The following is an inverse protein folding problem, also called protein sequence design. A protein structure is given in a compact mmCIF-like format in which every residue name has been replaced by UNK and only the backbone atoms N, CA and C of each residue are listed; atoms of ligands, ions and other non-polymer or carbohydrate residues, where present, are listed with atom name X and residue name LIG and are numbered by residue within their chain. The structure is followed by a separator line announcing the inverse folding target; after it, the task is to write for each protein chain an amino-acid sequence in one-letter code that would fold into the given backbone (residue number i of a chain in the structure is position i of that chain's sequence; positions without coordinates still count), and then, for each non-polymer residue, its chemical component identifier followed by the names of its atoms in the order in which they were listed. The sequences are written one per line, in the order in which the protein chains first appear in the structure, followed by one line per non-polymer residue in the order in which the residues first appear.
data_IF_731590284349
#
_entry.id   IF_731590284349
#
_cell.length_a   1.000
_cell.length_b   1.000
_cell.length_c   1.000
_cell.angle_alpha   90.00
_cell.angle_beta   90.00
_cell.angle_gamma   90.00
#
_symmetry.space_group_name_H-M   'P 1'
#
loop_
_entity.id
_entity.type
_entity.pdbx_description
1 polymer ?
#
# COMPACT_ATOMS: atom_id res chain seq x y z
N UNK A 1 4.27 77.70 41.84
CA UNK A 1 4.14 77.48 40.12
C UNK A 1 4.84 77.00 39.40
N UNK A 2 4.55 76.80 38.40
CA UNK A 2 3.79 75.50 37.94
C UNK A 2 3.99 74.21 37.95
N UNK A 3 2.95 73.21 38.38
CA UNK A 3 3.06 72.24 38.55
C UNK A 3 3.17 71.07 37.65
N UNK A 4 4.28 70.10 37.74
CA UNK A 4 4.48 68.82 36.38
C UNK A 4 3.34 67.48 36.83
N UNK A 5 3.41 67.38 36.15
CA UNK A 5 3.47 65.72 35.81
C UNK A 5 1.95 65.37 35.73
N UNK A 6 2.55 64.02 34.45
CA UNK A 6 1.55 62.70 33.90
C UNK A 6 -0.17 63.01 33.61
N UNK A 7 -0.35 62.31 32.54
CA UNK A 7 -1.39 61.71 32.08
C UNK A 7 -2.07 60.99 32.80
N UNK A 8 -3.15 60.41 32.91
CA UNK A 8 -4.36 59.70 33.43
C UNK A 8 -5.07 59.22 32.30
N UNK A 9 -4.94 58.13 31.93
CA UNK A 9 -5.67 56.93 30.59
C UNK A 9 -6.77 56.15 31.34
N UNK A 10 -7.80 56.39 31.06
CA UNK A 10 -9.18 55.33 32.03
C UNK A 10 -8.71 54.02 31.48
N UNK A 11 -8.85 53.44 33.17
CA UNK A 11 -8.61 51.87 33.06
C UNK A 11 -9.83 51.76 32.19
N UNK A 12 -9.25 50.53 31.76
CA UNK A 12 -10.94 49.65 30.89
C UNK A 12 -10.04 47.96 31.97
N UNK A 13 -11.07 47.63 32.44
CA UNK A 13 -10.41 46.28 33.41
C UNK A 13 -10.34 45.14 31.94
N UNK A 14 -9.58 44.10 31.83
CA UNK A 14 -9.23 43.33 31.00
C UNK A 14 -9.90 42.00 31.75
N UNK A 15 -10.85 41.70 30.65
CA UNK A 15 -11.82 40.33 31.03
C UNK A 15 -11.10 39.53 29.48
N UNK A 16 -10.22 38.67 30.30
CA UNK A 16 -8.90 37.74 29.26
C UNK A 16 -10.13 36.70 30.07
N UNK A 17 -11.06 36.56 28.72
CA UNK A 17 -11.10 34.89 29.30
C UNK A 17 -11.25 33.95 27.95
N UNK A 18 -9.91 32.82 27.86
CA UNK A 18 -9.70 32.53 27.00
C UNK A 18 -11.10 31.12 26.49
N UNK A 19 -11.93 31.76 25.67
CA UNK A 19 -12.68 30.78 24.86
C UNK A 19 -12.63 30.50 23.05
N UNK A 20 -11.25 29.86 23.32
CA UNK A 20 -10.77 29.07 22.11
C UNK A 20 -10.31 27.70 21.81
N UNK A 21 -11.21 26.88 23.18
CA UNK A 21 -10.51 25.70 22.69
C UNK A 21 -11.75 24.34 22.92
N UNK A 22 -12.89 24.72 22.82
CA UNK A 22 -13.85 23.88 22.89
C UNK A 22 -14.86 23.95 21.56
N UNK A 23 -14.83 24.66 20.38
CA UNK A 23 -15.14 25.11 19.21
C UNK A 23 -15.22 23.98 18.09
N UNK A 24 -13.85 24.36 18.03
CA UNK A 24 -13.33 22.98 17.33
C UNK A 24 -13.47 21.64 16.92
N UNK A 25 -13.60 21.26 18.70
CA UNK A 25 -13.78 19.73 18.75
C UNK A 25 -15.26 19.76 18.39
N UNK A 26 -16.49 20.40 18.89
CA UNK A 26 -18.10 20.50 18.60
C UNK A 26 -18.03 20.53 17.19
N UNK A 27 -17.17 21.51 16.48
CA UNK A 27 -17.65 21.30 15.32
C UNK A 27 -17.46 20.41 14.13
N UNK A 28 -16.11 19.50 15.15
CA UNK A 28 -16.08 17.86 14.37
C UNK A 28 -17.02 16.68 14.61
N UNK A 29 -17.59 16.76 15.61
CA UNK A 29 -19.03 15.97 16.28
C UNK A 29 -19.90 16.29 15.27
N UNK A 30 -20.14 17.49 14.94
CA UNK A 30 -21.19 18.10 14.14
C UNK A 30 -20.87 17.48 12.58
N UNK A 31 -20.18 17.56 12.28
CA UNK A 31 -19.39 16.91 10.83
C UNK A 31 -19.43 15.48 10.83
N UNK A 32 -19.43 14.59 11.67
CA UNK A 32 -19.11 13.34 11.71
C UNK A 32 -20.54 12.75 12.08
N UNK A 33 -21.29 13.39 12.50
CA UNK A 33 -22.91 13.35 12.96
C UNK A 33 -23.71 13.41 11.76
N UNK A 34 -23.26 14.53 11.56
CA UNK A 34 -23.79 14.78 9.69
C UNK A 34 -23.64 14.10 8.31
N UNK A 35 -22.25 13.58 8.38
CA UNK A 35 -21.69 12.65 7.63
C UNK A 35 -22.18 11.11 7.78
N UNK A 36 -22.62 10.83 9.18
CA UNK A 36 -23.16 9.22 9.37
C UNK A 36 -25.09 9.81 9.06
N UNK A 37 -25.50 10.63 9.03
CA UNK A 37 -26.63 10.83 8.39
C UNK A 37 -26.82 10.42 7.23
N UNK A 38 -26.03 11.28 6.11
CA UNK A 38 -25.67 10.95 4.57
C UNK A 38 -25.19 9.70 4.20
N UNK A 39 -24.34 9.48 4.94
CA UNK A 39 -24.51 7.35 4.66
C UNK A 39 -25.34 6.52 5.09
N UNK A 40 -26.00 7.10 5.93
CA UNK A 40 -27.49 6.28 6.02
C UNK A 40 -28.55 6.60 5.17
N UNK A 41 -28.55 7.58 4.64
CA UNK A 41 -29.70 8.39 3.15
C UNK A 41 -28.83 7.71 1.90
N UNK A 42 -27.65 7.69 1.87
CA UNK A 42 -27.50 7.52 0.46
C UNK A 42 -27.66 5.70 0.27
N UNK A 43 -27.96 5.20 0.71
CA UNK A 43 -28.16 3.60 1.02
C UNK A 43 -29.59 3.66 -0.02
N UNK A 44 -30.41 4.67 0.46
CA UNK A 44 -31.92 4.99 -0.12
C UNK A 44 -31.91 5.57 -1.60
N UNK A 45 -30.84 6.25 -2.51
CA UNK A 45 -30.42 6.98 -2.86
C UNK A 45 -30.42 5.86 -4.44
N UNK A 46 -31.40 6.71 -5.49
CA UNK A 46 -31.19 5.74 -7.00
C UNK A 46 -29.93 6.04 -7.60
N UNK A 47 -29.07 5.93 -8.69
CA UNK A 47 -27.72 6.04 -8.97
C UNK A 47 -27.76 7.45 -9.24
N UNK A 48 -28.42 7.94 -9.89
CA UNK A 48 -28.52 9.48 -10.61
C UNK A 48 -27.69 10.10 -8.97
N UNK A 49 -29.25 10.25 -8.18
CA UNK A 49 -29.16 11.03 -6.75
C UNK A 49 -27.23 10.89 -5.73
N UNK A 50 -26.98 9.30 -6.06
CA UNK A 50 -25.74 8.60 -5.19
C UNK A 50 -24.69 9.49 -6.22
N UNK A 51 -24.70 9.61 -7.18
CA UNK A 51 -23.64 10.31 -8.64
C UNK A 51 -23.62 11.71 -8.24
N UNK A 52 -24.70 12.67 -7.93
CA UNK A 52 -24.71 13.88 -7.60
C UNK A 52 -24.20 13.81 -6.34
N UNK A 53 -24.43 13.16 -5.41
CA UNK A 53 -23.69 13.02 -4.09
C UNK A 53 -22.08 13.11 -4.20
N UNK A 54 -21.56 11.98 -4.59
CA UNK A 54 -20.41 11.50 -5.07
C UNK A 54 -19.40 12.74 -5.59
N UNK A 55 -19.86 13.57 -6.95
CA UNK A 55 -19.71 14.52 -7.23
C UNK A 55 -19.05 15.48 -6.41
N UNK A 56 -20.31 16.00 -5.55
CA UNK A 56 -20.22 16.88 -4.70
C UNK A 56 -19.02 16.78 -3.90
N UNK A 57 -19.09 15.22 -2.93
CA UNK A 57 -18.10 14.91 -2.16
C UNK A 57 -16.66 15.14 -2.67
N UNK A 58 -16.45 14.91 -3.95
CA UNK A 58 -15.08 15.11 -5.12
C UNK A 58 -14.70 16.56 -5.10
N UNK A 59 -15.53 17.10 -5.40
CA UNK A 59 -15.56 19.04 -5.64
C UNK A 59 -14.87 19.50 -3.94
N UNK A 60 -15.35 19.10 -3.05
CA UNK A 60 -14.93 19.38 -1.94
C UNK A 60 -13.75 18.89 -1.36
N UNK A 61 -13.55 17.59 -1.83
CA UNK A 61 -12.05 17.36 -1.51
C UNK A 61 -11.16 18.31 -2.26
N UNK A 62 -11.42 18.58 -3.45
CA UNK A 62 -10.17 19.12 -3.90
C UNK A 62 -9.68 20.59 -3.22
N UNK A 63 -10.76 21.46 -2.53
CA UNK A 63 -10.71 22.86 -2.02
C UNK A 63 -10.51 22.76 -0.91
N UNK A 64 -10.83 21.85 0.21
CA UNK A 64 -11.15 21.79 1.67
C UNK A 64 -10.22 21.28 2.40
N UNK A 65 -9.99 21.65 3.64
CA UNK A 65 -8.40 21.31 4.21
C UNK A 65 -8.51 20.04 4.68
N UNK A 66 -6.97 19.31 5.17
CA UNK A 66 -7.01 18.05 5.04
C UNK A 66 -7.70 17.47 5.92
N UNK A 67 -8.38 18.00 7.19
CA UNK A 67 -8.84 17.36 8.11
C UNK A 67 -10.51 16.97 7.45
N UNK A 68 -10.93 18.08 6.53
CA UNK A 68 -12.47 17.33 6.02
C UNK A 68 -11.97 16.37 5.13
N UNK A 69 -10.79 16.62 4.05
CA UNK A 69 -10.69 15.55 3.12
C UNK A 69 -10.47 13.87 3.59
N UNK A 70 -9.66 14.21 4.62
CA UNK A 70 -9.93 12.37 5.60
C UNK A 70 -11.34 12.09 5.77
N UNK A 71 -12.38 13.10 6.41
CA UNK A 71 -13.45 13.01 6.55
C UNK A 71 -14.41 12.57 5.33
N UNK A 72 -14.24 13.05 4.21
CA UNK A 72 -14.98 13.10 3.35
C UNK A 72 -14.56 11.62 2.72
N UNK A 73 -13.18 11.01 2.79
CA UNK A 73 -13.21 9.77 2.58
C UNK A 73 -13.58 8.77 2.95
N UNK A 74 -13.59 9.21 4.31
CA UNK A 74 -14.47 8.01 5.79
C UNK A 74 -15.86 8.33 5.16
N UNK A 75 -16.65 9.38 4.52
CA UNK A 75 -17.54 9.65 4.35
C UNK A 75 -18.46 8.57 2.94
N UNK A 76 -16.79 8.24 1.98
CA UNK A 76 -16.98 7.85 0.56
C UNK A 76 -17.29 6.19 0.82
N UNK A 77 -16.03 5.79 2.10
CA UNK A 77 -15.94 4.53 2.15
C UNK A 77 -17.44 3.73 3.40
N UNK A 78 -17.88 4.69 3.55
CA UNK A 78 -19.37 4.19 4.70
C UNK A 78 -20.15 3.95 4.00
N UNK A 79 -20.30 5.31 2.73
CA UNK A 79 -21.44 5.09 1.97
C UNK A 79 -20.96 3.36 1.35
N UNK A 80 -19.98 3.51 0.47
CA UNK A 80 -19.62 2.41 -0.04
C UNK A 80 -19.92 0.90 0.79
N UNK A 81 -19.76 1.00 1.62
CA UNK A 81 -20.16 -0.32 2.83
C UNK A 81 -21.49 -0.64 2.82
N UNK A 82 -22.56 0.70 2.86
CA UNK A 82 -23.84 0.62 3.29
C UNK A 82 -25.11 0.46 2.00
N UNK A 83 -24.17 0.86 0.66
CA UNK A 83 -25.10 1.14 -0.05
C UNK A 83 -25.10 -0.75 -1.29
N UNK A 84 -25.96 -0.68 -2.11
CA UNK A 84 -25.94 -2.13 -3.31
C UNK A 84 -24.51 -2.08 -3.80
N UNK A 85 -24.26 -3.11 -4.38
CA UNK A 85 -23.23 -3.78 -4.61
C UNK A 85 -22.81 -2.67 -6.26
N UNK A 86 -23.99 -2.06 -7.00
CA UNK A 86 -23.99 -1.04 -8.34
C UNK A 86 -23.30 0.19 -7.92
N UNK A 87 -24.04 0.76 -6.64
CA UNK A 87 -23.36 1.84 -5.72
C UNK A 87 -21.91 1.89 -4.84
N UNK A 88 -21.88 0.17 -4.47
CA UNK A 88 -20.54 0.44 -4.18
C UNK A 88 -19.50 0.21 -4.81
N UNK A 89 -19.65 -0.38 -6.34
CA UNK A 89 -18.91 -0.67 -7.13
C UNK A 89 -18.55 0.99 -8.02
N UNK A 90 -19.24 1.95 -7.81
CA UNK A 90 -19.09 3.53 -8.13
C UNK A 90 -18.24 4.03 -7.12
N UNK A 91 -18.26 3.83 -5.88
CA UNK A 91 -17.79 4.80 -4.82
C UNK A 91 -16.17 3.85 -5.24
N UNK A 92 -16.16 2.44 -5.24
CA UNK A 92 -14.85 2.03 -4.88
C UNK A 92 -14.09 2.55 -6.59
N UNK A 93 -14.31 2.71 -7.65
CA UNK A 93 -13.90 3.44 -8.57
C UNK A 93 -13.42 4.59 -8.63
N UNK A 94 -14.18 5.36 -7.82
CA UNK A 94 -14.11 6.64 -6.61
C UNK A 94 -13.16 6.87 -6.05
N UNK A 95 -12.61 6.01 -5.21
CA UNK A 95 -11.60 6.22 -4.16
C UNK A 95 -10.24 5.38 -5.23
N UNK A 96 -10.62 4.57 -5.84
CA UNK A 96 -9.18 4.34 -6.64
C UNK A 96 -8.83 5.49 -7.61
N UNK A 97 -9.33 6.47 -8.25
CA UNK A 97 -9.28 7.36 -9.05
C UNK A 97 -8.68 8.27 -7.71
N UNK A 98 -9.03 8.60 -6.40
CA UNK A 98 -8.51 9.04 -5.64
C UNK A 98 -7.09 9.15 -5.44
N UNK A 99 -7.24 7.93 -4.81
CA UNK A 99 -5.43 7.38 -4.64
C UNK A 99 -4.36 7.48 -5.39
N UNK A 100 -5.34 7.35 -6.78
CA UNK A 100 -4.15 7.91 -8.21
C UNK A 100 -4.23 9.47 -8.62
N UNK A 101 -4.51 10.53 -7.49
CA UNK A 101 -3.98 11.70 -7.76
C UNK A 101 -2.68 12.03 -7.51
N UNK A 102 -2.25 13.00 -8.82
CA UNK A 102 -1.15 13.39 -8.32
C UNK A 102 -1.19 14.18 -6.73
N UNK A 103 0.14 14.12 -6.27
CA UNK A 103 1.15 14.55 -5.00
C UNK A 103 -0.31 14.02 -3.56
N UNK A 104 -0.16 12.91 -3.96
CA UNK A 104 -1.39 12.88 -2.68
C UNK A 104 0.25 12.54 -1.54
N UNK A 105 -0.34 12.86 -0.27
CA UNK A 105 0.94 12.44 0.83
C UNK A 105 0.48 10.85 1.26
N UNK A 106 1.74 9.99 2.35
CA UNK A 106 1.48 9.32 2.62
C UNK A 106 -0.01 8.85 3.76
N UNK A 107 0.13 9.43 4.40
CA UNK A 107 -1.20 9.64 5.51
C UNK A 107 -2.46 9.21 4.27
N UNK A 108 -2.61 10.73 3.37
CA UNK A 108 -3.50 10.02 2.50
C UNK A 108 -3.73 8.84 1.73
N UNK A 109 -3.37 8.81 1.27
CA UNK A 109 -3.02 7.34 0.26
C UNK A 109 -3.28 6.07 1.49
N UNK A 110 -3.17 6.23 2.62
CA UNK A 110 -3.32 4.84 3.22
C UNK A 110 -4.30 4.87 4.14
N UNK A 111 -5.11 6.15 4.12
CA UNK A 111 -6.30 6.55 4.48
C UNK A 111 -7.37 6.09 3.32
N UNK A 112 -6.95 6.52 1.80
CA UNK A 112 -8.44 6.38 1.07
C UNK A 112 -8.03 4.63 0.78
N UNK A 113 -6.64 4.01 1.07
CA UNK A 113 -6.78 2.72 0.51
C UNK A 113 -7.43 1.79 1.46
N UNK A 114 -6.93 2.18 2.72
CA UNK A 114 -7.56 1.81 4.24
C UNK A 114 -9.80 1.35 3.69
N UNK A 115 -10.00 2.62 3.09
CA UNK A 115 -11.71 2.90 2.81
C UNK A 115 -12.22 2.22 1.98
N UNK A 116 -10.92 1.83 0.84
CA UNK A 116 -11.51 1.11 -0.55
C UNK A 116 -11.32 -0.53 0.17
N UNK A 117 -10.24 -0.39 1.01
CA UNK A 117 -10.34 -1.96 1.27
C UNK A 117 -11.08 -2.67 2.38
N UNK A 118 -12.10 -1.64 3.56
CA UNK A 118 -13.29 -2.00 3.98
C UNK A 118 -14.38 -1.54 3.28
N UNK A 119 -14.34 -1.26 2.03
CA UNK A 119 -16.05 -1.72 1.32
C UNK A 119 -15.70 -3.43 1.44
N UNK A 120 -14.44 -4.17 0.86
CA UNK A 120 -14.26 -5.69 1.08
C UNK A 120 -14.81 -6.08 2.55
N UNK A 121 -14.48 -5.64 3.38
CA UNK A 121 -13.87 -6.51 4.52
C UNK A 121 -15.15 -6.93 5.41
N UNK A 122 -16.36 -7.11 4.75
CA UNK A 122 -17.22 -7.90 5.05
C UNK A 122 -17.95 -9.20 4.17
N UNK A 123 -17.91 -10.08 4.53
CA UNK A 123 -17.70 -11.56 3.65
C UNK A 123 -19.08 -11.59 2.90
N UNK A 124 -18.97 -10.67 1.84
CA UNK A 124 -19.79 -10.61 0.44
C UNK A 124 -19.64 -11.47 -0.89
N UNK A 125 -19.65 -12.19 -0.78
CA UNK A 125 -19.56 -12.93 -2.27
C UNK A 125 -20.01 -12.22 -3.14
N UNK A 126 -21.25 -11.67 -3.79
CA UNK A 126 -21.14 -10.60 -4.56
C UNK A 126 -20.31 -9.45 -5.05
N UNK A 127 -19.25 -9.73 -4.05
CA UNK A 127 -18.18 -8.55 -4.29
C UNK A 127 -17.06 -9.18 -5.00
N UNK A 128 -17.16 -10.55 -4.90
CA UNK A 128 -15.33 -11.58 -5.40
C UNK A 128 -15.23 -11.48 -7.00
N UNK A 129 -15.98 -10.71 -7.60
CA UNK A 129 -15.99 -10.59 -9.03
C UNK A 129 -15.32 -8.80 -8.77
N UNK A 130 -15.48 -7.77 -8.17
CA UNK A 130 -14.72 -6.79 -7.90
C UNK A 130 -13.99 -6.92 -7.75
N UNK A 131 -13.72 -7.47 -6.35
CA UNK A 131 -12.34 -8.03 -5.98
C UNK A 131 -11.71 -8.13 -6.94
N UNK A 132 -11.39 -9.19 -7.66
CA UNK A 132 -10.81 -9.86 -9.00
C UNK A 132 -10.19 -9.02 -9.94
N UNK A 133 -11.12 -7.98 -9.72
CA UNK A 133 -10.73 -6.46 -11.39
C UNK A 133 -10.08 -5.44 -10.57
N UNK A 134 -10.03 -5.30 -9.12
CA UNK A 134 -9.04 -4.67 -8.46
C UNK A 134 -7.74 -5.26 -8.29
N UNK A 135 -7.64 -6.76 -8.08
CA UNK A 135 -6.41 -6.91 -8.44
C UNK A 135 -5.71 -7.29 -9.84
N UNK A 136 -6.60 -7.44 -10.69
CA UNK A 136 -5.78 -7.12 -12.33
C UNK A 136 -5.83 -5.65 -11.84
N UNK A 137 -6.39 -4.17 -11.34
CA UNK A 137 -6.00 -3.27 -11.67
C UNK A 137 -4.36 -3.09 -11.04
N UNK A 138 -4.21 -3.47 -9.54
CA UNK A 138 -2.85 -3.66 -8.87
C UNK A 138 -1.80 -4.18 -10.06
N UNK A 139 -2.33 -5.39 -10.67
CA UNK A 139 -1.44 -5.92 -11.57
C UNK A 139 -1.17 -4.92 -12.49
N UNK A 140 -1.82 -4.18 -13.23
CA UNK A 140 -1.52 -3.59 -14.46
C UNK A 140 -0.67 -2.30 -13.93
N UNK A 141 -0.87 -1.39 -12.84
CA UNK A 141 0.15 -0.96 -12.17
C UNK A 141 1.52 -1.14 -11.84
N UNK A 142 1.38 -2.76 -11.36
CA UNK A 142 3.07 -3.19 -11.13
C UNK A 142 3.62 -3.00 -12.65
N UNK A 143 3.23 -2.96 -13.75
CA UNK A 143 3.66 -2.52 -15.12
C UNK A 143 3.65 -1.58 -15.66
N UNK A 144 3.48 -0.79 -14.42
CA UNK A 144 3.35 0.81 -15.21
C UNK A 144 4.53 1.59 -14.21
N UNK A 145 4.95 2.60 -15.10
CA UNK A 145 6.23 3.36 -14.67
C UNK A 145 5.70 4.93 -13.50
N UNK A 146 4.54 4.52 -13.25
CA UNK A 146 3.64 5.83 -12.55
C UNK A 146 3.94 5.73 -11.20
N UNK A 147 4.50 5.28 -10.59
CA UNK A 147 4.84 5.62 -8.96
C UNK A 147 4.13 5.54 -7.90
N UNK A 148 3.01 4.65 -8.87
CA UNK A 148 2.22 3.53 -8.11
C UNK A 148 2.46 2.05 -7.53
N UNK A 149 4.21 1.74 -8.41
CA UNK A 149 4.27 0.27 -7.61
C UNK A 149 3.95 -0.31 -6.27
N UNK A 150 5.11 0.37 -5.50
CA UNK A 150 4.58 -0.13 -3.59
C UNK A 150 3.37 0.21 -3.55
N UNK A 151 2.62 1.48 -3.44
CA UNK A 151 1.08 0.90 -2.94
C UNK A 151 -0.08 0.12 -3.88
N UNK A 152 0.02 -0.62 -4.85
CA UNK A 152 -0.27 -1.63 -5.73
C UNK A 152 0.03 -2.66 -5.10
N UNK A 153 1.26 -3.44 -5.13
CA UNK A 153 2.14 -4.25 -4.02
C UNK A 153 1.04 -4.26 -3.16
N UNK A 154 1.70 -3.40 -2.08
CA UNK A 154 0.92 -3.62 -0.67
C UNK A 154 -1.03 -3.73 -1.25
N UNK A 155 -1.80 -2.88 -2.19
CA UNK A 155 -3.09 -3.19 -2.17
C UNK A 155 -3.41 -4.71 -2.67
N UNK A 156 -2.72 -5.07 -3.29
CA UNK A 156 -2.84 -6.35 -3.64
C UNK A 156 -2.59 -7.16 -2.88
N UNK A 157 -1.51 -7.30 -1.56
CA UNK A 157 -1.32 -8.34 -0.41
C UNK A 157 -2.54 -8.28 0.05
N UNK A 158 -3.45 -6.86 0.21
CA UNK A 158 -4.26 -6.71 1.38
C UNK A 158 -5.72 -6.85 1.14
N UNK A 159 -6.04 -6.72 -0.74
CA UNK A 159 -7.07 -7.70 -0.96
C UNK A 159 -6.72 -8.91 -1.33
N UNK A 160 -5.86 -10.12 -1.33
CA UNK A 160 -5.77 -11.26 -1.21
C UNK A 160 -5.96 -11.80 0.62
N UNK A 161 -5.45 -10.89 1.46
CA UNK A 161 -5.40 -11.45 2.33
C UNK A 161 -6.48 -11.17 3.86
N UNK A 162 -7.43 -10.09 3.25
CA UNK A 162 -8.30 -9.43 3.89
C UNK A 162 -9.65 -10.79 3.96
N UNK A 163 -10.11 -11.77 3.89
CA UNK A 163 -10.83 -12.92 3.42
C UNK A 163 -10.80 -14.13 4.90
N UNK A 164 -9.61 -14.05 5.39
CA UNK A 164 -9.06 -15.95 6.16
C UNK A 164 -9.63 -16.17 6.94
N UNK A 165 -10.88 -14.95 7.44
CA UNK A 165 -11.53 -15.23 8.58
C UNK A 165 -12.59 -16.85 9.17
N UNK A 166 -13.47 -16.36 8.21
CA UNK A 166 -14.50 -18.47 8.34
C UNK A 166 -15.15 -18.54 7.34
N UNK A 167 -15.31 -18.35 6.08
CA UNK A 167 -16.36 -19.30 5.34
C UNK A 167 -15.54 -18.90 3.83
N UNK A 168 -15.85 -20.20 3.27
CA UNK A 168 -15.28 -20.60 1.87
C UNK A 168 -13.46 -20.32 1.25
N UNK A 169 -12.68 -21.59 2.48
CA UNK A 169 -11.31 -21.51 1.82
C UNK A 169 -11.22 -21.82 0.16
N UNK A 170 -12.26 -22.37 -0.48
CA UNK A 170 -12.05 -22.79 -2.06
C UNK A 170 -11.98 -21.17 -3.20
N UNK A 171 -12.67 -19.98 -2.99
CA UNK A 171 -12.61 -19.00 -3.96
C UNK A 171 -10.65 -18.27 -4.20
N UNK A 172 -10.56 -18.12 -2.89
CA UNK A 172 -8.90 -17.74 -2.75
C UNK A 172 -7.67 -18.35 -3.44
N UNK A 173 -7.79 -19.79 -3.47
CA UNK A 173 -6.87 -20.60 -4.19
C UNK A 173 -7.07 -20.09 -5.51
N UNK A 174 -8.17 -20.61 -5.85
CA UNK A 174 -8.74 -20.21 -7.85
C UNK A 174 -8.52 -18.80 -7.71
N UNK A 175 -8.54 -17.78 -7.13
CA UNK A 175 -7.90 -16.77 -7.72
C UNK A 175 -6.35 -16.18 -7.69
N UNK A 176 -5.48 -16.94 -6.48
CA UNK A 176 -4.20 -16.82 -6.84
C UNK A 176 -3.74 -17.72 -7.62
N UNK A 177 -3.92 -19.07 -7.80
CA UNK A 177 -3.95 -19.74 -8.44
C UNK A 177 -4.25 -18.87 -10.80
N UNK A 178 -5.22 -18.10 -10.25
CA UNK A 178 -5.58 -17.40 -11.36
C UNK A 178 -4.28 -15.80 -11.81
N UNK A 179 -4.17 -15.54 -10.73
CA UNK A 179 -3.08 -14.24 -10.66
C UNK A 179 -1.75 -15.15 -11.28
N UNK A 180 -1.27 -16.03 -10.89
CA UNK A 180 0.14 -16.71 -10.96
C UNK A 180 -0.17 -17.25 -11.90
N UNK A 181 -1.24 -17.65 -12.38
CA UNK A 181 -0.80 -18.71 -13.72
C UNK A 181 -1.30 -18.46 -15.41
N UNK A 182 -2.60 -17.55 -15.21
CA UNK A 182 -3.11 -16.97 -15.80
C UNK A 182 -2.40 -15.31 -16.38
N UNK A 183 -1.76 -14.77 -15.61
CA UNK A 183 -1.19 -13.63 -15.95
C UNK A 183 0.43 -13.22 -15.19
N UNK A 184 0.33 -14.10 -14.72
CA UNK A 184 2.11 -14.81 -14.55
C UNK A 184 2.98 -13.26 -13.11
N UNK A 185 1.61 -13.26 -12.21
CA UNK A 185 2.00 -12.42 -11.42
C UNK A 185 3.58 -12.35 -10.62
N UNK A 186 4.23 -13.75 -10.37
CA UNK A 186 5.10 -13.80 -9.76
C UNK A 186 6.48 -13.13 -11.14
N UNK A 187 6.24 -13.31 -12.56
CA UNK A 187 7.29 -12.60 -13.14
C UNK A 187 6.71 -11.11 -13.12
N UNK A 188 5.89 -10.81 -13.16
CA UNK A 188 5.40 -9.14 -12.99
C UNK A 188 5.95 -8.77 -11.75
N UNK A 189 6.14 -9.42 -11.00
CA UNK A 189 6.67 -8.85 -9.28
C UNK A 189 7.70 -8.62 -9.07
N UNK A 190 8.93 -9.98 -10.33
CA UNK A 190 9.96 -10.19 -10.38
C UNK A 190 10.94 -9.28 -11.10
N UNK A 191 10.23 -8.53 -12.38
CA UNK A 191 10.25 -7.49 -12.82
C UNK A 191 10.02 -6.14 -12.54
N UNK A 192 8.86 -5.99 -12.12
CA UNK A 192 9.09 -5.06 -11.67
C UNK A 192 9.88 -4.35 -10.30
N UNK A 193 10.41 -5.39 -9.14
CA UNK A 193 10.97 -5.14 -8.81
C UNK A 193 12.95 -4.58 -9.41
N UNK A 194 13.00 -5.27 -10.07
CA UNK A 194 14.37 -5.11 -11.24
C UNK A 194 14.47 -4.00 -11.78
N UNK A 195 13.39 -3.41 -12.41
CA UNK A 195 12.84 -2.43 -13.24
C UNK A 195 12.93 -1.23 -12.15
N UNK A 196 12.56 -1.33 -11.17
CA UNK A 196 12.81 -0.02 -9.49
C UNK A 196 13.85 -0.20 -9.57
N UNK A 197 14.92 -1.14 -8.98
CA UNK A 197 16.04 -0.86 -8.42
C UNK A 197 16.95 -0.24 -9.36
N UNK A 198 16.74 -0.44 -10.81
CA UNK A 198 17.76 0.27 -12.25
C UNK A 198 16.93 1.73 -11.85
N UNK A 199 15.67 1.88 -11.62
CA UNK A 199 15.01 3.31 -12.19
C UNK A 199 15.96 3.58 -10.75
N UNK A 200 15.95 3.28 -9.42
CA UNK A 200 16.27 4.27 -8.44
C UNK A 200 17.54 4.37 -8.76
N UNK A 201 18.48 3.66 -8.61
CA UNK A 201 19.70 3.50 -8.89
C UNK A 201 20.32 4.60 -10.38
N UNK A 202 19.69 4.63 -11.29
CA UNK A 202 20.03 5.78 -12.53
C UNK A 202 19.58 6.95 -11.82
N UNK A 203 18.10 7.16 -10.95
CA UNK A 203 18.35 8.63 -10.46
C UNK A 203 19.13 8.99 -9.37
N UNK A 204 19.16 7.86 -8.49
CA UNK A 204 20.41 8.81 -8.20
C UNK A 204 22.17 8.66 -7.87
N UNK A 205 22.50 8.24 -9.46
CA UNK A 205 23.89 7.86 -10.09
C UNK A 205 24.51 7.19 -8.85
N UNK A 206 23.69 5.99 -8.77
CA UNK A 206 24.70 4.74 -7.64
C UNK A 206 24.65 5.22 -6.25
N UNK A 207 24.15 6.11 -5.79
CA UNK A 207 24.36 6.33 -4.56
C UNK A 207 22.91 5.63 -3.77
N UNK A 208 22.46 4.67 -3.78
CA UNK A 208 21.13 4.45 -3.31
C UNK A 208 21.73 3.85 -1.41
N UNK A 209 20.71 4.56 -0.74
CA UNK A 209 20.59 3.94 0.37
C UNK A 209 19.12 3.47 0.79
N UNK A 210 19.36 3.20 2.21
CA UNK A 210 17.87 2.31 2.67
C UNK A 210 17.11 3.04 2.38
N UNK A 211 17.15 4.57 2.84
CA UNK A 211 16.03 5.71 2.72
C UNK A 211 15.87 6.46 1.38
N UNK A 212 16.34 6.17 0.59
CA UNK A 212 16.17 6.72 -0.99
C UNK A 212 14.85 6.04 -1.55
N UNK A 213 13.93 7.58 -1.69
CA UNK A 213 12.50 7.41 -1.82
C UNK A 213 12.33 6.64 -3.88
N UNK A 214 11.47 6.08 -4.06
CA UNK A 214 11.00 5.36 -4.82
C UNK A 214 10.51 6.34 -6.20
N UNK A 215 9.16 6.83 -5.34
CA UNK A 215 7.95 7.38 -5.90
C UNK A 215 7.65 8.47 -5.50
N UNK A 216 8.64 8.89 -3.99
CA UNK A 216 8.40 10.29 -3.10
C UNK A 216 7.48 10.01 -1.86
N UNK A 217 7.56 8.68 -1.63
CA UNK A 217 6.46 8.12 -0.48
C UNK A 217 6.88 6.87 0.22
N UNK A 218 7.87 6.26 -0.43
CA UNK A 218 8.46 5.00 0.05
C UNK A 218 9.56 4.69 -0.25
N UNK A 219 10.33 4.01 0.70
CA UNK A 219 12.14 4.18 1.03
C UNK A 219 12.51 2.54 -0.05
N UNK A 220 13.92 2.86 -0.74
CA UNK A 220 13.88 1.56 -1.41
C UNK A 220 13.99 0.24 -0.51
N UNK A 221 14.03 0.37 0.67
CA UNK A 221 13.87 -0.77 1.70
C UNK A 221 13.12 -1.26 1.65
N UNK A 222 11.51 -0.06 1.99
CA UNK A 222 10.05 -0.57 2.12
C UNK A 222 10.22 -1.33 0.30
N UNK A 223 10.15 -0.57 -1.03
CA UNK A 223 10.12 -1.36 -1.81
C UNK A 223 10.56 -2.89 -1.73
N UNK A 224 11.86 -3.13 -1.62
CA UNK A 224 12.43 -3.98 -1.91
C UNK A 224 10.83 -5.56 -0.58
N UNK A 225 11.19 -4.92 0.66
CA UNK A 225 10.47 -5.76 1.56
C UNK A 225 8.98 -6.23 1.14
N UNK A 226 8.30 -4.69 0.93
CA UNK A 226 6.78 -5.10 0.49
C UNK A 226 6.80 -6.48 -1.11
N UNK A 227 7.16 -6.37 -2.01
CA UNK A 227 7.72 -6.82 -3.13
C UNK A 227 7.84 -8.96 -2.50
N UNK A 228 9.04 -8.50 -1.85
CA UNK A 228 9.22 -9.89 -0.83
C UNK A 228 8.21 -10.50 -0.07
N UNK A 229 7.87 -9.47 0.48
CA UNK A 229 6.36 -10.32 1.23
C UNK A 229 5.33 -10.52 0.98
N UNK A 230 4.71 -9.51 -0.25
CA UNK A 230 4.14 -10.34 -1.25
C UNK A 230 3.58 -11.57 -2.15
N UNK A 231 5.53 -11.70 -2.05
CA UNK A 231 6.07 -13.21 -3.16
C UNK A 231 5.79 -14.28 -2.27
N UNK A 232 6.66 -13.69 -1.07
CA UNK A 232 6.36 -15.18 0.27
C UNK A 232 4.88 -15.76 0.12
N UNK A 233 4.23 -14.78 0.52
CA UNK A 233 2.32 -14.91 0.79
C UNK A 233 1.97 -15.78 -0.27
N UNK A 234 2.42 -15.18 -1.68
CA UNK A 234 1.60 -16.01 -2.81
C UNK A 234 2.03 -17.48 -3.07
N UNK A 235 3.60 -17.48 -2.66
CA UNK A 235 3.95 -19.54 -2.54
C UNK A 235 3.53 -20.09 -1.26
N UNK A 236 3.15 -19.25 -0.20
CA UNK A 236 2.40 -20.05 1.21
C UNK A 236 1.42 -20.48 0.33
N UNK A 237 0.29 -19.16 0.52
CA UNK A 237 -0.89 -19.36 -0.04
C UNK A 237 -1.48 -20.01 -0.68
N UNK A 238 -0.40 -19.92 -1.86
CA UNK A 238 -1.07 -20.69 -3.03
C UNK A 238 -0.68 -22.10 -3.03
N UNK A 239 0.19 -22.47 -1.83
CA UNK A 239 0.80 -24.12 -2.36
C UNK A 239 1.60 -24.42 -3.24
N UNK A 240 2.20 -23.58 -3.63
CA UNK A 240 3.02 -23.13 -5.05
C UNK A 240 4.67 -23.09 -4.74
N UNK A 241 5.62 -23.69 -5.91
CA UNK A 241 6.94 -23.48 -5.51
C UNK A 241 7.62 -22.72 -5.88
N UNK A 242 8.25 -21.94 -6.17
CA UNK A 242 9.34 -21.07 -7.07
C UNK A 242 10.05 -22.02 -7.84
N UNK A 243 10.07 -21.94 -8.97
CA UNK A 243 10.73 -22.93 -10.36
C UNK A 243 11.81 -21.73 -10.22
N UNK A 244 12.92 -23.02 -10.93
CA UNK A 244 14.31 -22.46 -10.75
C UNK A 244 14.99 -21.34 -12.00
N UNK A 245 13.70 -21.02 -12.81
CA UNK A 245 14.36 -19.95 -13.61
C UNK A 245 13.99 -18.68 -13.06
N UNK A 246 12.36 -18.77 -11.89
CA UNK A 246 12.33 -17.14 -11.16
C UNK A 246 13.30 -16.95 -10.11
N UNK A 247 13.54 -18.33 -10.01
CA UNK A 247 14.46 -18.03 -8.49
C UNK A 247 15.87 -17.74 -8.78
N UNK A 248 16.34 -17.75 -10.04
CA UNK A 248 17.42 -17.47 -10.58
C UNK A 248 17.38 -15.66 -11.37
N UNK A 249 16.24 -15.55 -11.70
CA UNK A 249 15.80 -13.93 -12.00
C UNK A 249 15.67 -13.18 -10.56
N UNK A 250 15.40 -13.54 -9.77
CA UNK A 250 15.29 -13.11 -8.36
C UNK A 250 16.44 -12.89 -7.45
N UNK A 251 17.28 -13.69 -7.69
CA UNK A 251 18.52 -14.16 -7.36
C UNK A 251 19.43 -12.89 -8.20
N UNK A 252 19.69 -12.98 -9.62
CA UNK A 252 20.10 -11.85 -10.20
C UNK A 252 19.71 -10.49 -9.66
N UNK A 253 18.47 -10.34 -9.77
CA UNK A 253 17.92 -8.89 -9.21
C UNK A 253 18.42 -8.55 -8.07
N UNK A 254 18.65 -9.17 -7.01
CA UNK A 254 19.01 -8.94 -5.51
C UNK A 254 20.34 -8.90 -5.11
N UNK A 255 20.86 -9.83 -5.78
CA UNK A 255 22.55 -10.58 -5.26
C UNK A 255 23.49 -10.02 -6.17
N UNK A 256 22.91 -10.55 -7.69
CA UNK A 256 23.76 -10.43 -8.73
C UNK A 256 24.41 -9.02 -9.51
N UNK A 257 23.86 -8.70 -9.03
CA UNK A 257 23.00 -6.87 -10.15
C UNK A 257 24.04 -5.86 -9.90
N UNK A 258 24.90 -5.24 -10.56
CA UNK A 258 26.02 -4.15 -10.29
C UNK A 258 25.32 -3.20 -9.76
N UNK A 259 24.16 -2.47 -9.58
CA UNK A 259 23.63 -1.85 -9.35
C UNK A 259 22.57 -1.95 -7.92
N UNK A 260 23.33 -2.90 -6.98
CA UNK A 260 22.76 -3.80 -5.68
C UNK A 260 23.74 -3.24 -4.49
N UNK A 261 23.55 -2.60 -3.61
CA UNK A 261 24.12 -2.68 -2.44
C UNK A 261 23.75 -3.59 -1.48
N UNK A 262 24.77 -3.61 -0.52
CA UNK A 262 24.95 -4.70 0.47
C UNK A 262 23.80 -4.45 1.32
N UNK A 263 23.11 -3.66 1.17
CA UNK A 263 21.52 -3.68 2.09
C UNK A 263 20.54 -5.19 1.54
N UNK A 264 20.47 -4.44 0.10
CA UNK A 264 19.95 -5.46 -1.06
C UNK A 264 20.49 -6.83 -0.40
N UNK A 265 21.23 -6.67 -0.98
CA UNK A 265 22.21 -8.72 -0.42
C UNK A 265 21.73 -9.06 0.86
N UNK A 266 21.40 -8.12 1.79
CA UNK A 266 20.86 -8.68 3.12
C UNK A 266 19.74 -9.17 2.95
N UNK A 267 18.72 -8.24 2.80
CA UNK A 267 17.34 -8.65 2.22
C UNK A 267 17.14 -9.63 1.34
N UNK A 268 17.72 -9.77 0.06
CA UNK A 268 17.80 -10.96 -0.39
C UNK A 268 18.30 -12.39 0.11
N UNK A 269 19.50 -12.57 0.03
CA UNK A 269 19.59 -13.38 1.43
C UNK A 269 18.54 -13.85 2.40
N UNK A 270 18.30 -13.20 3.35
CA UNK A 270 17.60 -13.16 4.63
C UNK A 270 15.74 -13.79 3.78
N UNK A 271 15.39 -13.46 2.83
CA UNK A 271 14.48 -14.06 2.29
C UNK A 271 14.60 -15.24 1.44
N UNK A 272 15.86 -15.16 0.74
CA UNK A 272 16.24 -16.92 0.16
C UNK A 272 16.48 -18.08 1.61
N UNK A 273 16.59 -17.55 2.87
CA UNK A 273 16.82 -18.39 3.98
C UNK A 273 15.55 -18.49 4.34
N UNK A 274 14.54 -17.77 4.70
CA UNK A 274 12.76 -17.70 5.14
C UNK A 274 11.99 -18.83 4.45
N UNK A 275 12.32 -18.36 2.86
CA UNK A 275 11.66 -19.00 1.84
C UNK A 275 12.21 -20.09 1.34
N UNK A 276 13.11 -21.22 1.98
CA UNK A 276 14.02 -22.00 1.56
C UNK A 276 12.82 -23.23 1.24
N UNK A 277 11.44 -23.88 2.15
CA UNK A 277 10.99 -24.26 1.91
C UNK A 277 10.04 -24.27 0.49
N UNK A 278 9.54 -23.16 0.57
CA UNK A 278 8.99 -22.62 -0.61
C UNK A 278 9.68 -22.70 -2.21
N UNK A 279 10.66 -22.85 -1.84
CA UNK A 279 11.86 -23.32 -3.21
C UNK A 279 11.25 -24.83 -4.10
N UNK A 280 11.43 -25.35 -5.16
CA UNK A 280 11.26 -25.99 -5.33
C UNK A 280 13.07 -26.99 -4.88
N UNK A 281 13.05 -28.32 -4.97
CA UNK A 281 14.28 -28.86 -4.37
C UNK A 281 15.24 -28.60 -5.70
N UNK A 282 14.64 -28.88 -7.11
CA UNK A 282 15.88 -28.67 -7.95
C UNK A 282 16.44 -27.35 -7.97
N UNK A 283 15.79 -26.19 -7.83
CA UNK A 283 15.72 -24.61 -7.30
C UNK A 283 16.92 -24.78 -6.41
N UNK A 284 16.77 -25.26 -5.13
CA UNK A 284 17.57 -25.15 -4.12
C UNK A 284 18.91 -26.21 -4.28
N UNK A 285 19.12 -26.98 -5.30
CA UNK A 285 19.98 -27.69 -5.02
C UNK A 285 21.18 -26.64 -6.35
N UNK A 286 20.44 -26.43 -7.24
CA UNK A 286 20.97 -25.50 -8.30
C UNK A 286 21.36 -24.49 -8.11
N UNK A 287 21.24 -23.32 -7.42
CA UNK A 287 21.10 -21.96 -6.97
C UNK A 287 22.59 -22.01 -5.95
N UNK A 288 22.27 -23.54 -5.08
CA UNK A 288 23.48 -23.55 -4.15
C UNK A 288 24.81 -24.01 -5.03
N UNK A 289 24.81 -25.12 -5.79
CA UNK A 289 25.52 -25.36 -6.47
C UNK A 289 26.58 -24.30 -7.84
N UNK A 290 25.28 -23.71 -8.17
CA UNK A 290 26.03 -22.55 -9.06
C UNK A 290 25.73 -21.34 -8.94
N UNK A 291 25.45 -20.76 -7.97
CA UNK A 291 25.27 -19.22 -6.97
C UNK A 291 25.81 -19.04 -5.42
N UNK A 292 25.38 -20.42 -4.63
CA UNK A 292 26.11 -19.77 -3.02
C UNK A 292 27.25 -20.46 -3.33
N UNK A 293 27.93 -21.65 -4.08
CA UNK A 293 29.35 -22.23 -3.75
C UNK A 293 30.26 -21.26 -4.20
N UNK A 294 29.34 -20.28 -5.06
CA UNK A 294 30.68 -19.52 -5.81
C UNK A 294 30.61 -17.87 -5.41
N UNK A 295 29.67 -17.64 -4.11
CA UNK A 295 29.74 -16.02 -3.80
C UNK A 295 30.97 -15.93 -3.40
N UNK A 296 31.66 -14.84 -3.33
CA UNK A 296 32.68 -14.72 -2.87
C UNK A 296 32.56 -13.96 -1.43
N UNK A 297 33.11 -14.64 0.07
CA UNK A 297 32.99 -14.67 1.17
C UNK A 297 32.62 -13.22 1.61
N UNK A 298 33.39 -12.12 0.78
CA UNK A 298 33.64 -10.94 1.15
C UNK A 298 31.89 -10.00 1.15
N UNK A 299 31.74 -10.47 -0.39
CA UNK A 299 30.14 -10.18 -0.14
C UNK A 299 28.88 -10.47 0.71
N UNK A 300 28.79 -11.54 1.62
CA UNK A 300 28.50 -11.83 2.36
C UNK A 300 28.80 -10.93 3.76
N UNK A 301 27.60 -10.89 4.44
CA UNK A 301 27.70 -10.42 5.81
C UNK A 301 27.80 -11.82 6.84
N UNK A 302 28.69 -11.28 7.62
CA UNK A 302 29.13 -12.78 8.81
C UNK A 302 27.33 -13.47 8.81
N UNK A 303 26.43 -12.85 9.21
CA UNK A 303 24.75 -13.07 9.08
C UNK A 303 24.58 -14.24 8.10
N UNK A 304 24.46 -13.42 6.93
CA UNK A 304 24.28 -14.06 5.69
C UNK A 304 24.96 -15.65 5.60
N UNK A 305 26.20 -15.44 5.34
CA UNK A 305 27.36 -16.79 4.98
C UNK A 305 26.97 -17.87 6.29
N UNK A 306 26.64 -17.35 7.39
CA UNK A 306 26.05 -18.46 8.32
C UNK A 306 24.86 -19.28 8.48
N UNK A 307 23.99 -18.45 7.64
CA UNK A 307 22.12 -18.92 7.75
C UNK A 307 22.29 -19.68 6.26
N UNK A 308 23.00 -19.14 5.46
CA UNK A 308 22.36 -19.73 4.03
C UNK A 308 23.48 -20.96 3.77
N UNK A 309 24.82 -21.11 4.82
CA UNK A 309 25.27 -23.25 4.62
C UNK A 309 24.29 -23.53 5.25
N UNK A 310 23.59 -23.17 6.33
CA UNK A 310 23.33 -24.16 7.46
C UNK A 310 21.91 -24.91 6.73
N UNK A 311 21.42 -24.12 4.87
CA UNK A 311 20.31 -24.54 4.29
C UNK A 311 20.34 -25.22 3.48
N UNK A 312 21.65 -25.77 2.64
CA UNK A 312 22.32 -26.59 1.98
C UNK A 312 22.69 -27.84 2.11
N UNK A 313 22.74 -28.06 3.80
CA UNK A 313 23.30 -28.86 4.26
C UNK A 313 21.96 -29.79 5.11
#
# INVERSE_FOLDING_TARGET
MPTSTQACNPFIPQFYVPVQKDTHGRSLVAVDHLFTIIASAAAKFNLQQLNYLIEFICSSWKTETILIQEKLVELLGTIGRECPKESAARVLEILWDMAHSERLSRPMLDHILYYHLRIFSEGRSPYDVLKRDYCLKCMSDLQRKQGWLVPAIKHLYDLLHHDSTNTFKRTDEDLISLLVHKHDLISALIQSLSTCQSDVWNKTLGHVTIDTLVDGRYTHEESIKTHLDLLSFLLKKGNLYLILKRSEELWDTLITNEHVGSFDHELGFNWFITCSEDLNRESQIALFEKRVSKLNPIQLTSKGYNKTLFLFY
#
